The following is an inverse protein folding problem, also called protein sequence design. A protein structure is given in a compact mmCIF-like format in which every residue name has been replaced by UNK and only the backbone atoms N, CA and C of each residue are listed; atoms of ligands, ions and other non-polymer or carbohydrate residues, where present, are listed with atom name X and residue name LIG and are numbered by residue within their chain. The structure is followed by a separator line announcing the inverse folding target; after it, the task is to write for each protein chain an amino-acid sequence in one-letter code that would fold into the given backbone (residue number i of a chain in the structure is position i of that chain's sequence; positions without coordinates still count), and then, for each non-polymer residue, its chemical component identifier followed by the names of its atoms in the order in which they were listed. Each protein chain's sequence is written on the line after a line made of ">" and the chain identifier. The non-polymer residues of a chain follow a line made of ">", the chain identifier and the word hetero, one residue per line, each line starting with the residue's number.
data_IF_642886981047
#
_entry.id   IF_642886981047
#
_cell.length_a   1.000
_cell.length_b   1.000
_cell.length_c   1.000
_cell.angle_alpha   90.00
_cell.angle_beta   90.00
_cell.angle_gamma   90.00
#
_symmetry.space_group_name_H-M   'P 1'
#
loop_
_entity.id
_entity.type
_entity.pdbx_description
1 polymer ?
#
# COMPACT_ATOMS: atom_id res chain seq x y z
N UNK A 1 -16.37 14.08 -9.32
CA UNK A 1 -15.64 13.67 -10.46
C UNK A 1 -16.08 13.90 -11.69
N UNK A 2 -17.48 13.39 -12.46
CA UNK A 2 -17.92 13.89 -13.89
C UNK A 2 -17.49 15.55 -14.35
N UNK A 3 -17.86 16.16 -13.50
CA UNK A 3 -17.27 17.94 -13.57
C UNK A 3 -16.18 18.21 -13.40
N UNK A 4 -15.12 17.39 -13.10
CA UNK A 4 -13.85 17.22 -13.16
C UNK A 4 -13.32 17.29 -14.80
N UNK A 5 -13.90 16.11 -15.27
CA UNK A 5 -13.30 15.64 -16.02
C UNK A 5 -14.25 16.21 -17.57
N UNK A 6 -15.35 16.39 -17.41
CA UNK A 6 -15.83 17.22 -18.42
C UNK A 6 -15.36 18.93 -18.61
N UNK A 7 -14.35 19.18 -18.23
CA UNK A 7 -13.50 20.59 -17.64
C UNK A 7 -12.25 20.03 -18.74
N UNK A 8 -11.98 19.22 -18.54
CA UNK A 8 -10.87 18.65 -18.87
C UNK A 8 -10.76 18.12 -20.67
N UNK A 9 -11.69 17.11 -20.75
CA UNK A 9 -11.84 16.72 -22.10
C UNK A 9 -13.03 18.13 -23.00
N UNK A 10 -13.11 19.13 -22.95
CA UNK A 10 -13.78 20.33 -23.38
C UNK A 10 -12.86 20.72 -24.84
N UNK A 11 -13.94 20.59 -25.70
CA UNK A 11 -13.63 21.25 -27.24
C UNK A 11 -12.78 22.26 -27.14
N UNK A 12 -11.41 22.69 -26.95
CA UNK A 12 -10.91 23.79 -27.14
C UNK A 12 -9.05 24.03 -28.07
N UNK A 13 -8.72 24.55 -28.09
CA UNK A 13 -7.45 24.27 -28.62
C UNK A 13 -5.91 23.55 -28.06
N UNK A 14 -6.74 23.62 -26.57
CA UNK A 14 -5.98 22.90 -25.49
C UNK A 14 -6.46 21.56 -25.23
N UNK A 15 -7.94 21.18 -25.24
CA UNK A 15 -8.31 19.85 -25.38
C UNK A 15 -8.45 18.73 -24.58
N UNK A 16 -7.85 18.06 -23.55
CA UNK A 16 -7.45 16.21 -23.37
C UNK A 16 -7.91 15.83 -24.39
N UNK A 17 -7.59 14.66 -25.10
CA UNK A 17 -8.28 13.71 -26.02
C UNK A 17 -8.31 12.68 -24.93
N UNK A 18 -9.39 11.58 -25.05
CA UNK A 18 -9.69 10.44 -24.18
C UNK A 18 -8.07 9.51 -23.76
N UNK A 19 -7.61 9.34 -25.11
CA UNK A 19 -6.34 8.75 -25.09
C UNK A 19 -5.24 9.26 -24.34
N UNK A 20 -4.85 10.98 -24.53
CA UNK A 20 -4.18 11.04 -23.73
C UNK A 20 -4.67 11.63 -22.31
N UNK A 21 -5.56 11.69 -21.77
CA UNK A 21 -6.72 11.61 -20.46
C UNK A 21 -6.12 10.32 -19.57
N UNK A 22 -6.38 9.09 -20.48
CA UNK A 22 -6.09 7.54 -19.80
C UNK A 22 -4.47 7.66 -19.68
N UNK A 23 -3.88 7.75 -20.83
CA UNK A 23 -2.14 8.07 -20.52
C UNK A 23 -1.81 8.89 -19.47
N UNK A 24 -2.48 10.29 -19.61
CA UNK A 24 -1.84 10.93 -17.94
C UNK A 24 -2.83 10.22 -16.75
N UNK A 25 -3.59 9.83 -16.72
CA UNK A 25 -3.84 8.85 -15.78
C UNK A 25 -3.33 7.86 -15.72
N UNK A 26 -2.74 6.88 -15.59
CA UNK A 26 -1.90 5.61 -15.73
C UNK A 26 -0.70 6.58 -14.99
N UNK A 27 -0.18 7.53 -15.56
CA UNK A 27 1.26 8.19 -15.24
C UNK A 27 1.16 8.47 -13.58
N UNK A 28 0.17 9.34 -13.62
CA UNK A 28 -0.48 9.78 -11.77
C UNK A 28 -0.59 8.62 -10.77
N UNK A 29 -1.50 7.76 -11.33
CA UNK A 29 -1.41 6.72 -10.71
C UNK A 29 -0.53 5.95 -10.84
N UNK A 30 0.41 5.80 -11.29
CA UNK A 30 2.00 4.77 -10.98
C UNK A 30 3.30 5.93 -10.60
N UNK A 31 3.13 6.75 -10.00
CA UNK A 31 4.02 7.46 -9.95
C UNK A 31 3.60 7.84 -8.15
N UNK A 32 2.21 7.92 -8.39
CA UNK A 32 1.43 7.79 -6.41
C UNK A 32 2.18 6.76 -5.87
N UNK A 33 1.20 5.41 -6.73
CA UNK A 33 2.09 4.25 -5.70
C UNK A 33 3.94 3.74 -5.93
N UNK A 34 4.25 4.38 -6.81
CA UNK A 34 5.19 4.32 -6.87
C UNK A 34 5.99 5.03 -5.54
N UNK A 35 5.47 5.97 -5.02
CA UNK A 35 5.82 6.93 -4.18
C UNK A 35 5.74 6.67 -2.87
N UNK A 36 4.81 5.24 -2.73
CA UNK A 36 4.41 4.04 -1.32
C UNK A 36 5.16 3.04 -1.71
N UNK A 37 6.21 2.65 -2.47
CA UNK A 37 7.11 1.59 -2.44
C UNK A 37 8.48 2.69 -2.39
N UNK A 38 8.36 3.50 -2.43
CA UNK A 38 10.03 4.37 -2.04
C UNK A 38 9.90 4.62 -0.90
N UNK A 39 9.13 5.44 -0.20
CA UNK A 39 8.77 5.55 1.21
C UNK A 39 8.50 4.43 2.12
N UNK A 40 8.07 3.13 1.89
CA UNK A 40 7.52 2.35 2.74
C UNK A 40 8.87 1.32 2.62
N UNK A 41 9.63 0.92 1.47
CA UNK A 41 11.13 0.47 1.89
C UNK A 41 12.21 1.15 1.78
N UNK A 42 12.00 2.57 1.89
CA UNK A 42 13.23 3.39 2.28
C UNK A 42 14.64 3.35 1.53
N UNK A 43 13.94 3.68 0.02
CA UNK A 43 14.79 4.07 -0.95
C UNK A 43 15.63 5.69 -0.58
N UNK A 44 16.72 5.48 -0.36
CA UNK A 44 17.56 7.03 -0.70
C UNK A 44 17.87 7.35 -2.23
N UNK A 45 17.86 8.76 -1.77
CA UNK A 45 17.83 9.04 -3.67
C UNK A 45 19.43 9.35 -3.59
N UNK A 46 20.28 9.07 -4.68
CA UNK A 46 21.85 8.81 -5.07
C UNK A 46 21.96 9.99 -4.78
N UNK A 47 23.47 10.02 -3.97
CA UNK A 47 24.12 10.84 -3.75
C UNK A 47 24.81 11.84 -4.85
N UNK A 48 24.43 12.52 -5.54
CA UNK A 48 25.02 13.27 -6.14
C UNK A 48 26.87 13.33 -6.37
N UNK A 49 27.83 12.68 -6.90
CA UNK A 49 29.04 12.51 -6.99
C UNK A 49 30.04 13.57 -6.95
N UNK A 50 28.78 14.70 -7.94
CA UNK A 50 29.64 16.11 -8.76
C UNK A 50 30.04 17.01 -8.02
N UNK A 51 28.70 17.07 -6.61
CA UNK A 51 29.10 18.21 -5.64
C UNK A 51 30.19 18.30 -5.08
N UNK A 52 31.25 17.39 -4.95
CA UNK A 52 32.11 17.22 -4.48
C UNK A 52 33.45 18.58 -3.85
N UNK A 53 32.43 19.50 -4.93
CA UNK A 53 33.60 21.20 -4.09
C UNK A 53 32.79 22.14 -3.40
N UNK A 54 31.59 21.75 -2.78
CA UNK A 54 31.08 22.37 -1.45
C UNK A 54 30.36 21.53 -0.15
N UNK A 55 31.26 21.18 0.80
CA UNK A 55 30.70 20.64 1.87
C UNK A 55 29.10 21.44 2.62
N UNK A 56 28.44 20.79 2.29
CA UNK A 56 27.48 20.47 3.12
C UNK A 56 27.27 19.08 3.25
N UNK A 57 27.61 18.90 4.63
CA UNK A 57 27.58 17.69 5.84
C UNK A 57 25.93 17.36 5.88
N UNK A 58 25.00 16.42 4.76
CA UNK A 58 23.70 16.15 5.28
C UNK A 58 24.16 15.56 6.62
N UNK A 59 23.06 15.50 7.51
CA UNK A 59 23.25 14.88 8.52
C UNK A 59 22.44 12.88 7.83
N UNK A 60 23.58 12.25 7.97
CA UNK A 60 23.26 10.78 8.15
C UNK A 60 22.23 10.48 8.94
N UNK A 61 21.05 10.57 8.45
CA UNK A 61 19.98 9.11 8.73
C UNK A 61 20.71 7.79 8.35
N UNK A 62 20.91 7.28 9.80
CA UNK A 62 21.76 5.91 9.51
C UNK A 62 20.90 5.02 8.64
N UNK A 63 21.00 4.78 7.02
CA UNK A 63 21.17 4.16 6.02
C UNK A 63 21.42 2.78 6.21
N UNK A 64 20.07 2.05 5.84
CA UNK A 64 20.52 0.37 5.86
C UNK A 64 21.64 0.56 4.79
N UNK A 65 22.82 -0.26 5.33
CA UNK A 65 24.11 -0.90 4.88
C UNK A 65 23.34 -2.69 4.51
N UNK A 66 22.56 -2.59 2.94
CA UNK A 66 22.37 -4.21 2.93
C UNK A 66 23.07 -4.07 2.29
N UNK A 67 24.41 -4.83 2.97
CA UNK A 67 25.57 -5.64 2.42
C UNK A 67 24.84 -7.45 2.11
N UNK A 68 24.48 -6.97 0.39
CA UNK A 68 23.87 -8.44 -0.82
C UNK A 68 25.77 -8.32 -1.51
N UNK A 69 27.20 -8.43 -0.64
CA UNK A 69 27.54 -9.68 -0.97
C UNK A 69 28.89 -9.11 -0.22
N UNK A 70 28.88 -10.68 0.48
CA UNK A 70 30.48 -11.91 0.18
C UNK A 70 30.38 -12.90 1.45
N UNK A 71 30.24 -13.83 0.98
CA UNK A 71 30.47 -15.46 1.09
C UNK A 71 31.78 -15.12 2.16
N UNK A 72 32.34 -15.83 3.01
CA UNK A 72 33.42 -16.61 3.73
C UNK A 72 34.58 -15.61 4.62
N UNK A 73 34.25 -16.26 5.96
CA UNK A 73 35.15 -16.57 6.92
C UNK A 73 35.56 -15.66 8.01
N UNK A 74 35.62 -15.33 8.87
CA UNK A 74 36.28 -15.20 9.82
C UNK A 74 35.73 -16.18 11.40
N UNK A 75 35.84 -17.09 11.99
CA UNK A 75 35.49 -17.84 13.44
C UNK A 75 36.06 -16.82 14.40
N UNK A 76 34.55 -17.00 15.76
CA UNK A 76 34.80 -17.23 16.93
C UNK A 76 35.24 -15.93 17.75
N UNK A 77 33.87 -15.92 18.31
CA UNK A 77 33.68 -15.21 19.74
C UNK A 77 32.62 -15.40 20.21
N UNK A 78 32.05 -16.76 21.17
CA UNK A 78 31.83 -17.41 22.04
C UNK A 78 31.54 -16.18 23.07
N UNK A 79 30.00 -15.82 23.37
CA UNK A 79 29.82 -14.89 24.08
C UNK A 79 27.98 -15.19 23.81
N UNK A 80 27.81 -16.07 25.19
CA UNK A 80 26.17 -16.32 25.44
C UNK A 80 25.89 -14.72 25.97
N UNK A 81 24.42 -14.41 25.60
CA UNK A 81 23.80 -13.66 25.88
C UNK A 81 22.05 -13.93 25.34
N UNK A 82 21.80 -14.99 26.37
CA UNK A 82 20.35 -15.51 25.97
C UNK A 82 19.61 -13.96 26.65
N UNK A 83 18.75 -13.54 24.90
CA UNK A 83 18.11 -12.41 25.53
C UNK A 83 16.70 -12.65 25.82
N UNK A 84 15.56 -11.80 26.34
CA UNK A 84 13.86 -12.25 26.71
C UNK A 84 13.36 -12.45 25.82
N UNK A 85 13.96 -11.61 24.54
CA UNK A 85 12.83 -10.92 23.38
C UNK A 85 12.66 -11.76 21.88
N UNK A 86 13.06 -12.90 22.28
CA UNK A 86 12.87 -13.98 21.24
C UNK A 86 11.97 -14.81 21.10
N UNK A 87 11.43 -15.34 22.36
CA UNK A 87 10.27 -16.39 22.54
C UNK A 87 9.34 -16.03 22.39
N UNK A 88 9.13 -14.48 22.54
CA UNK A 88 7.36 -14.10 22.61
C UNK A 88 7.15 -13.98 20.89
N UNK A 89 8.33 -13.08 20.32
CA UNK A 89 7.88 -13.15 19.07
C UNK A 89 7.96 -14.43 18.07
N UNK A 90 8.33 -15.74 18.55
CA UNK A 90 8.51 -16.85 17.69
C UNK A 90 7.04 -17.96 17.75
N UNK A 91 6.21 -17.26 19.28
CA UNK A 91 4.62 -17.91 19.22
C UNK A 91 3.92 -16.82 18.91
N UNK A 92 4.24 -15.40 18.44
CA UNK A 92 3.46 -14.56 17.39
C UNK A 92 3.38 -15.17 16.01
N UNK A 93 4.32 -15.60 15.69
CA UNK A 93 4.14 -16.12 14.24
C UNK A 93 3.59 -17.68 13.94
N UNK A 94 4.57 -18.56 15.03
CA UNK A 94 2.98 -19.25 14.93
C UNK A 94 1.50 -19.48 15.56
N UNK A 95 0.97 -18.28 15.91
CA UNK A 95 0.00 -18.38 16.39
C UNK A 95 -1.45 -17.42 15.12
N UNK A 96 -0.12 -17.06 14.24
CA UNK A 96 -0.44 -16.21 12.76
C UNK A 96 -0.97 -17.78 12.32
N UNK A 97 0.06 -18.63 12.13
CA UNK A 97 0.03 -19.59 11.20
C UNK A 97 -1.08 -20.59 11.54
N UNK A 98 -1.21 -21.04 12.32
CA UNK A 98 -2.43 -21.56 13.35
C UNK A 98 -3.75 -21.17 13.05
N UNK A 99 -3.77 -19.52 13.48
CA UNK A 99 -4.85 -18.99 12.69
C UNK A 99 -4.98 -19.41 11.51
N UNK A 100 -4.10 -19.23 10.15
CA UNK A 100 -4.39 -18.96 9.13
C UNK A 100 -5.28 -20.34 8.77
N UNK A 101 -4.34 -21.63 9.30
CA UNK A 101 -4.93 -23.19 9.00
C UNK A 101 -6.49 -22.92 9.34
N UNK A 102 -6.92 -22.35 10.35
CA UNK A 102 -8.09 -22.83 11.11
C UNK A 102 -9.06 -21.60 9.99
N UNK A 103 -8.71 -20.73 9.87
CA UNK A 103 -10.08 -19.72 8.72
C UNK A 103 -9.72 -20.81 7.35
N UNK A 104 -8.95 -21.38 6.95
CA UNK A 104 -8.90 -22.26 5.70
C UNK A 104 -10.12 -23.25 5.82
N UNK A 105 -9.97 -24.27 7.05
CA UNK A 105 -10.64 -24.64 7.44
C UNK A 105 -12.08 -24.23 7.96
N UNK A 106 -12.38 -23.39 8.29
CA UNK A 106 -13.45 -22.90 8.83
C UNK A 106 -14.69 -22.36 7.38
N UNK A 107 -13.48 -21.82 6.32
CA UNK A 107 -14.11 -21.75 5.39
C UNK A 107 -14.77 -22.64 4.09
N UNK A 108 -14.02 -23.83 4.46
CA UNK A 108 -14.76 -24.85 3.66
C UNK A 108 -15.85 -25.79 4.29
N UNK A 109 -16.17 -25.34 5.86
CA UNK A 109 -17.12 -25.50 6.34
C UNK A 109 -18.21 -25.04 6.09
N UNK A 110 -18.39 -23.11 6.31
CA UNK A 110 -19.27 -22.44 6.73
C UNK A 110 -19.40 -21.34 6.08
N UNK A 111 -19.91 -20.70 4.78
CA UNK A 111 -19.80 -19.56 4.47
C UNK A 111 -20.26 -18.12 4.55
N UNK A 112 -19.81 -17.60 5.07
CA UNK A 112 -20.99 -16.50 5.89
C UNK A 112 -21.76 -15.17 5.24
N UNK A 113 -22.97 -15.24 5.05
CA UNK A 113 -24.04 -14.19 4.55
C UNK A 113 -23.42 -13.26 3.56
N UNK A 114 -24.08 -12.90 2.67
CA UNK A 114 -23.60 -11.89 1.63
C UNK A 114 -23.94 -10.04 2.61
N UNK A 115 -25.08 -10.30 3.36
CA UNK A 115 -25.24 -9.24 4.15
C UNK A 115 -24.48 -9.13 5.59
N UNK A 116 -23.85 -10.51 5.88
CA UNK A 116 -22.74 -10.46 7.24
C UNK A 116 -21.33 -9.78 6.58
N UNK A 117 -20.86 -10.15 5.22
CA UNK A 117 -19.55 -9.64 4.83
C UNK A 117 -20.01 -8.09 4.85
N UNK A 118 -21.35 -7.66 4.01
CA UNK A 118 -21.01 -6.63 4.09
C UNK A 118 -21.30 -5.49 5.38
N UNK A 119 -21.46 -6.08 6.67
CA UNK A 119 -21.87 -5.39 7.75
C UNK A 119 -19.71 -5.64 8.35
N UNK A 120 -19.45 -6.86 7.99
CA UNK A 120 -17.84 -6.78 7.98
C UNK A 120 -16.84 -5.63 7.53
N UNK A 121 -17.18 -5.67 6.66
CA UNK A 121 -16.78 -4.74 5.65
C UNK A 121 -16.78 -2.96 6.20
N UNK A 122 -18.02 -3.03 6.54
CA UNK A 122 -18.17 -1.64 7.18
C UNK A 122 -17.49 -1.27 8.65
N UNK A 123 -17.72 -2.17 9.15
CA UNK A 123 -16.93 -2.45 10.57
C UNK A 123 -15.05 -2.44 10.13
N UNK A 124 -14.89 -3.02 9.32
CA UNK A 124 -13.39 -3.24 9.15
C UNK A 124 -12.90 -1.47 8.53
N UNK A 125 -13.86 -1.00 7.83
CA UNK A 125 -13.50 0.29 7.33
C UNK A 125 -13.75 1.17 8.44
N UNK A 126 -14.65 0.86 9.43
CA UNK A 126 -14.59 1.92 10.69
C UNK A 126 -13.16 1.97 11.44
N UNK A 127 -13.00 0.66 11.43
CA UNK A 127 -11.83 0.80 12.24
C UNK A 127 -10.42 1.24 11.67
N UNK A 128 -10.02 1.00 10.32
CA UNK A 128 -9.40 1.68 9.75
C UNK A 128 -9.04 3.26 10.02
N UNK A 129 -10.17 3.93 10.71
CA UNK A 129 -10.16 5.20 10.88
C UNK A 129 -9.42 5.38 12.25
N UNK A 130 -9.67 4.45 13.36
CA UNK A 130 -9.57 3.81 14.50
C UNK A 130 -7.56 4.26 14.68
N UNK A 131 -6.90 3.60 13.11
CA UNK A 131 -5.63 3.34 12.72
C UNK A 131 -5.03 4.85 12.83
N UNK A 132 -5.72 6.11 12.36
CA UNK A 132 -5.20 6.97 11.78
C UNK A 132 -4.86 7.86 13.44
N UNK A 133 -5.64 7.68 14.23
CA UNK A 133 -5.39 8.31 15.75
C UNK A 133 -3.82 8.00 16.05
N UNK A 134 -3.69 6.60 15.92
CA UNK A 134 -2.30 6.43 16.13
C UNK A 134 -1.37 7.11 14.95
N UNK A 135 -1.50 7.06 13.83
CA UNK A 135 -0.65 8.15 12.96
C UNK A 135 -0.38 9.54 13.36
N UNK A 136 -1.63 10.06 13.78
CA UNK A 136 -1.49 11.09 14.76
C UNK A 136 -0.66 11.70 16.20
N UNK A 137 -0.72 10.48 16.68
CA UNK A 137 -0.03 10.27 18.35
C UNK A 137 1.37 10.05 18.05
N UNK A 138 1.91 9.57 16.76
CA UNK A 138 3.33 9.07 16.35
C UNK A 138 3.75 10.98 16.59
N UNK A 139 3.25 11.78 16.23
CA UNK A 139 3.60 13.54 16.54
C UNK A 139 3.69 13.49 18.72
N UNK A 140 5.13 12.82 19.16
CA UNK A 140 5.64 13.37 20.43
C UNK A 140 7.12 12.75 20.30
N UNK A 141 7.93 13.32 19.71
CA UNK A 141 9.12 14.05 20.34
C UNK A 141 9.92 15.29 19.61
N UNK A 142 9.92 15.90 19.80
CA UNK A 142 10.13 17.14 19.34
C UNK A 142 12.07 17.22 19.01
N UNK A 143 12.01 17.04 17.32
CA UNK A 143 12.87 17.03 16.68
C UNK A 143 13.06 18.49 15.94
N UNK A 144 13.64 19.35 16.18
CA UNK A 144 13.66 20.77 15.85
C UNK A 144 13.29 20.61 14.40
N UNK A 145 11.78 21.34 14.15
CA UNK A 145 11.17 21.24 12.64
C UNK A 145 11.85 22.66 11.94
N UNK A 146 13.01 23.19 12.40
CA UNK A 146 13.91 24.47 11.82
C UNK A 146 15.01 23.76 10.59
N UNK A 147 15.02 22.73 10.69
CA UNK A 147 16.40 22.28 9.67
C UNK A 147 15.45 21.37 8.57
N UNK A 148 14.74 21.08 8.41
CA UNK A 148 13.87 20.22 7.31
C UNK A 148 12.48 20.68 6.06
N UNK A 149 13.04 22.05 6.54
CA UNK A 149 12.13 23.28 5.23
C UNK A 149 12.58 23.14 3.71
N UNK A 150 14.18 22.87 3.83
CA UNK A 150 14.65 22.78 2.68
C UNK A 150 14.68 21.76 1.73
N UNK A 151 13.19 21.05 1.54
CA UNK A 151 13.30 20.14 0.59
C UNK A 151 11.55 20.15 0.06
N UNK A 152 10.63 20.86 1.03
CA UNK A 152 9.04 20.56 0.29
C UNK A 152 9.05 22.25 -0.27
N UNK A 153 9.92 23.36 0.01
CA UNK A 153 9.87 24.32 -1.10
C UNK A 153 9.82 24.12 -2.35
N UNK A 154 10.47 23.12 -2.99
CA UNK A 154 10.81 23.21 -4.30
C UNK A 154 9.71 22.41 -5.38
N UNK A 155 9.13 21.34 -4.54
CA UNK A 155 7.70 20.64 -5.14
C UNK A 155 6.73 21.46 -4.96
N UNK A 156 6.72 22.04 -4.23
CA UNK A 156 5.61 23.00 -3.70
C UNK A 156 4.72 23.43 -5.55
N UNK A 157 5.81 24.23 -5.78
CA UNK A 157 5.46 25.36 -7.17
C UNK A 157 4.43 24.25 -8.06
N UNK A 158 4.78 22.46 -8.17
CA UNK A 158 3.99 21.92 -9.10
C UNK A 158 2.88 21.48 -8.32
N UNK A 159 2.06 21.83 -7.69
CA UNK A 159 1.28 21.32 -6.33
C UNK A 159 0.17 22.31 -6.29
N UNK A 160 -1.39 22.37 -6.51
CA UNK A 160 -2.49 23.02 -6.40
C UNK A 160 -2.72 23.79 -4.69
N UNK A 161 -3.29 22.63 -4.60
CA UNK A 161 -3.57 22.21 -3.01
C UNK A 161 -2.18 20.96 -2.02
N UNK A 162 -1.41 22.06 -1.22
CA UNK A 162 -0.64 20.80 -0.39
C UNK A 162 -1.46 20.50 0.87
N UNK A 163 -2.09 20.92 0.93
CA UNK A 163 -2.99 19.96 2.08
C UNK A 163 -4.30 19.44 1.99
N UNK A 164 -4.37 18.82 0.25
CA UNK A 164 -5.03 18.02 0.08
C UNK A 164 -4.55 16.70 -0.21
N UNK A 165 -5.35 15.41 0.81
CA UNK A 165 -4.85 14.06 1.45
C UNK A 165 -5.92 13.49 1.42
N UNK A 166 -5.50 11.94 1.64
CA UNK A 166 -6.15 10.81 1.99
C UNK A 166 -7.71 11.17 2.45
N UNK A 167 -9.00 11.40 1.97
CA UNK A 167 -10.05 10.86 2.64
C UNK A 167 -10.38 9.78 3.02
N UNK A 168 -10.89 9.46 4.37
CA UNK A 168 -11.04 8.37 5.05
C UNK A 168 -12.45 8.23 4.64
N UNK A 169 -12.39 6.75 4.14
CA UNK A 169 -13.93 6.57 3.59
C UNK A 169 -15.02 5.93 4.97
N UNK A 170 -14.79 5.88 5.94
CA UNK A 170 -14.87 5.41 6.78
C UNK A 170 -16.00 6.63 7.90
N UNK A 171 -15.40 8.03 7.36
CA UNK A 171 -15.79 8.95 8.11
C UNK A 171 -17.73 9.12 7.77
N UNK A 172 -18.78 9.44 9.14
CA UNK A 172 -19.33 9.76 8.86
C UNK A 172 -19.97 11.11 8.92
N UNK A 173 -20.63 11.74 8.37
CA UNK A 173 -20.54 13.61 7.75
C UNK A 173 -21.52 13.78 6.32
N UNK A 174 -21.21 15.09 6.48
CA UNK A 174 -21.11 15.86 4.89
C UNK A 174 -20.19 15.03 3.69
N UNK A 175 -19.45 14.88 4.20
CA UNK A 175 -18.17 14.09 3.32
C UNK A 175 -18.20 12.23 2.89
N UNK A 176 -19.36 11.66 3.55
CA UNK A 176 -19.51 9.99 3.39
C UNK A 176 -18.84 9.63 1.74
N UNK A 177 -18.12 9.14 1.78
CA UNK A 177 -17.87 8.49 0.45
C UNK A 177 -18.63 7.26 0.34
N UNK A 178 -19.64 7.04 -1.02
CA UNK A 178 -19.94 5.89 -1.09
C UNK A 178 -18.81 4.44 -1.20
N UNK A 179 -19.43 3.55 -0.61
CA UNK A 179 -18.76 2.27 -1.10
C UNK A 179 -19.22 2.34 -2.39
N UNK A 180 -17.92 1.64 -3.12
CA UNK A 180 -17.93 1.03 -4.23
C UNK A 180 -17.66 -0.14 -4.62
N UNK A 181 -18.52 -0.94 -4.94
CA UNK A 181 -18.58 -2.68 -5.42
C UNK A 181 -17.65 -3.39 -6.32
N UNK A 182 -17.30 -3.71 -6.07
CA UNK A 182 -15.54 -4.64 -7.24
C UNK A 182 -16.40 -5.42 -8.88
N UNK A 183 -17.83 -5.53 -8.43
CA UNK A 183 -18.61 -6.34 -9.23
C UNK A 183 -19.10 -5.30 -9.94
N UNK A 184 -19.47 -4.12 -9.63
CA UNK A 184 -19.85 -2.36 -10.51
C UNK A 184 -19.04 -2.48 -11.49
N UNK A 185 -17.81 -2.24 -11.64
CA UNK A 185 -16.91 -1.98 -12.44
C UNK A 185 -15.11 -2.73 -11.60
N UNK A 186 -14.98 -3.54 -12.36
CA UNK A 186 -13.88 -4.72 -12.58
C UNK A 186 -12.63 -4.05 -12.80
N UNK A 187 -11.20 -4.58 -12.85
CA UNK A 187 -10.67 -4.90 -13.65
C UNK A 187 -10.38 -5.72 -14.48
N UNK A 188 -11.07 -6.38 -14.25
CA UNK A 188 -10.89 -7.21 -15.33
C UNK A 188 -11.88 -7.50 -16.51
N UNK A 189 -13.41 -7.09 -16.01
CA UNK A 189 -14.79 -7.06 -16.89
C UNK A 189 -14.72 -5.48 -17.67
N UNK A 190 -14.23 -4.53 -16.98
CA UNK A 190 -14.09 -2.89 -17.43
C UNK A 190 -13.18 -2.26 -17.78
N UNK A 191 -11.61 -2.31 -16.62
CA UNK A 191 -10.53 -1.31 -16.35
C UNK A 191 -9.94 -2.02 -18.04
N UNK A 192 -9.65 -2.61 -17.82
CA UNK A 192 -8.77 -3.67 -18.90
C UNK A 192 -9.04 -3.23 -20.23
N UNK A 193 -10.09 -3.37 -20.21
CA UNK A 193 -10.85 -3.14 -21.45
C UNK A 193 -10.68 -2.01 -22.45
N UNK A 194 -11.17 -0.68 -21.54
CA UNK A 194 -11.07 0.34 -21.29
C UNK A 194 -9.62 0.99 -21.73
N UNK A 195 -8.56 0.77 -20.67
CA UNK A 195 -7.47 1.18 -21.09
C UNK A 195 -7.17 0.39 -22.31
N UNK A 196 -6.90 -0.67 -22.37
CA UNK A 196 -6.45 -1.36 -24.18
C UNK A 196 -6.93 -0.43 -25.29
N UNK A 197 -8.47 -0.34 -25.10
CA UNK A 197 -9.15 0.56 -25.97
C UNK A 197 -8.31 1.65 -26.20
N UNK A 198 -8.01 2.75 -25.14
CA UNK A 198 -7.92 3.82 -25.23
C UNK A 198 -6.23 4.68 -25.07
N UNK A 199 -5.47 3.36 -25.12
CA UNK A 199 -4.12 3.84 -24.59
C UNK A 199 -3.75 2.53 -24.94
N UNK A 200 -3.38 1.60 -26.23
CA UNK A 200 -3.00 0.73 -26.61
C UNK A 200 -1.82 -0.19 -26.01
N UNK A 201 -1.56 -1.62 -25.99
CA UNK A 201 -0.34 -2.04 -25.33
C UNK A 201 -0.17 -1.91 -23.70
N UNK A 202 -0.34 -0.64 -23.46
CA UNK A 202 -0.20 -0.86 -21.72
C UNK A 202 -1.20 -1.32 -21.02
N UNK A 203 -2.30 -1.69 -21.48
CA UNK A 203 -3.45 -2.29 -20.86
C UNK A 203 -2.96 -4.10 -20.37
N UNK A 204 -2.10 -4.26 -21.22
CA UNK A 204 -1.58 -5.69 -20.95
C UNK A 204 -0.78 -5.94 -20.04
N UNK A 205 0.79 -4.94 -20.09
CA UNK A 205 1.63 -4.33 -19.42
C UNK A 205 0.59 -3.96 -17.41
N UNK A 206 -0.33 -3.76 -17.52
CA UNK A 206 -1.17 -3.57 -16.09
C UNK A 206 -1.29 -4.53 -15.91
N UNK A 207 -2.31 -5.34 -17.03
CA UNK A 207 -2.56 -6.32 -16.31
C UNK A 207 -1.96 -7.74 -15.86
N UNK A 208 -0.81 -7.85 -16.42
CA UNK A 208 0.58 -8.90 -16.14
C UNK A 208 1.06 -8.43 -14.80
N UNK A 209 1.37 -7.14 -14.82
CA UNK A 209 1.33 -6.77 -13.06
C UNK A 209 0.98 -6.78 -12.13
N UNK A 210 -0.31 -6.01 -11.96
CA UNK A 210 -1.05 -6.56 -11.15
C UNK A 210 -1.51 -8.36 -11.11
N UNK A 211 -1.48 -9.22 -12.30
CA UNK A 211 -1.33 -10.10 -11.95
C UNK A 211 -0.28 -10.84 -11.17
N UNK A 212 1.26 -10.46 -11.90
CA UNK A 212 2.34 -11.01 -11.35
C UNK A 212 2.51 -10.93 -9.46
N UNK A 213 2.60 -9.57 -9.41
CA UNK A 213 2.51 -8.74 -7.83
C UNK A 213 1.46 -9.56 -6.85
N UNK A 214 0.37 -10.09 -8.02
CA UNK A 214 -0.85 -10.73 -6.53
C UNK A 214 -0.70 -12.24 -6.19
N UNK A 215 -0.44 -12.96 -7.47
CA UNK A 215 0.24 -13.87 -7.17
C UNK A 215 1.79 -14.71 -6.55
N UNK A 216 2.84 -13.40 -6.68
CA UNK A 216 4.07 -13.43 -6.19
C UNK A 216 3.65 -14.36 -5.12
N UNK A 217 4.24 -15.48 -4.94
CA UNK A 217 4.51 -16.49 -3.71
C UNK A 217 6.34 -16.93 -3.88
N UNK A 218 6.65 -17.64 -2.61
CA UNK A 218 7.65 -18.25 -2.35
C UNK A 218 7.50 -20.01 -1.96
N UNK A 219 6.27 -19.47 -1.26
CA UNK A 219 5.70 -20.46 -0.57
C UNK A 219 6.32 -20.83 0.78
N UNK A 220 7.11 -19.73 1.19
CA UNK A 220 7.48 -19.24 2.28
C UNK A 220 6.91 -18.46 3.30
N UNK A 221 6.87 -18.19 4.70
CA UNK A 221 6.79 -17.45 5.66
C UNK A 221 7.67 -17.49 6.22
N UNK A 222 8.87 -16.23 6.60
CA UNK A 222 9.84 -15.88 7.38
C UNK A 222 10.59 -17.32 7.49
N UNK A 223 10.66 -18.26 8.60
CA UNK A 223 11.54 -19.22 8.86
C UNK A 223 10.56 -20.85 7.89
N UNK A 224 9.59 -20.47 7.77
CA UNK A 224 8.91 -21.89 7.28
C UNK A 224 8.53 -21.77 5.60
N UNK A 225 8.84 -23.05 5.07
CA UNK A 225 8.54 -23.41 3.77
C UNK A 225 7.37 -24.19 3.85
N UNK A 226 7.24 -24.41 2.51
CA UNK A 226 5.65 -24.71 1.98
C UNK A 226 4.53 -24.31 2.54
N UNK A 227 4.51 -23.15 2.83
CA UNK A 227 3.21 -22.20 3.25
C UNK A 227 2.24 -22.03 2.25
N UNK A 228 0.84 -22.36 2.45
CA UNK A 228 0.51 -21.45 1.13
C UNK A 228 -0.11 -20.18 1.87
N UNK A 229 0.39 -18.80 1.63
CA UNK A 229 0.25 -17.63 1.62
C UNK A 229 -1.05 -16.68 1.14
N UNK A 230 -1.53 -17.35 0.41
CA UNK A 230 -2.85 -17.07 -0.58
C UNK A 230 -3.52 -15.65 0.58
N UNK A 231 -3.59 -16.31 1.43
CA UNK A 231 -4.70 -15.21 2.42
C UNK A 231 -3.89 -14.40 2.75
N UNK A 232 -3.03 -14.60 3.42
CA UNK A 232 -2.55 -13.24 3.48
C UNK A 232 -2.39 -12.24 2.74
N UNK A 233 -1.91 -13.01 1.41
CA UNK A 233 -1.88 -12.03 0.38
C UNK A 233 -2.79 -11.16 -0.14
N UNK A 234 -3.86 -11.94 -0.23
CA UNK A 234 -5.24 -11.39 -0.62
C UNK A 234 -5.75 -10.41 0.84
N UNK A 235 -5.84 -10.87 2.07
CA UNK A 235 -6.32 -10.12 3.13
C UNK A 235 -5.23 -8.94 3.02
N UNK A 236 -3.89 -8.62 2.35
CA UNK A 236 -2.99 -7.42 2.32
C UNK A 236 -3.64 -6.50 1.26
N UNK A 237 -4.51 -7.09 -0.25
CA UNK A 237 -4.58 -6.18 -1.53
C UNK A 237 -5.83 -5.78 -0.81
N UNK A 238 -6.97 -6.55 -0.19
CA UNK A 238 -8.25 -6.40 -0.04
C UNK A 238 -8.30 -5.03 1.00
N UNK A 239 -7.89 -5.14 2.30
CA UNK A 239 -7.48 -4.63 3.53
C UNK A 239 -7.06 -2.46 2.66
N UNK A 240 -6.36 -2.77 1.69
CA UNK A 240 -5.74 -1.36 1.03
C UNK A 240 -7.51 -0.83 0.14
N UNK A 241 -7.63 -2.06 -0.48
CA UNK A 241 -8.88 -1.57 -1.47
C UNK A 241 -10.55 -1.22 -0.27
N UNK A 242 -10.23 -1.75 0.67
CA UNK A 242 -11.22 -1.61 1.85
C UNK A 242 -10.77 -0.14 2.65
N UNK A 243 -9.51 0.61 2.02
CA UNK A 243 -9.45 1.80 2.91
C UNK A 243 -10.02 2.89 1.94
N UNK A 244 -9.71 2.35 0.72
CA UNK A 244 -10.09 3.17 -0.73
C UNK A 244 -11.78 2.93 -0.75
N UNK A 245 -12.60 2.38 -0.35
CA UNK A 245 -14.15 2.16 -0.23
C UNK A 245 -14.15 1.14 -1.66
N UNK A 246 -13.33 0.35 -1.67
CA UNK A 246 -13.51 -0.94 -2.60
C UNK A 246 -14.44 -2.19 -1.89
N UNK A 247 -15.17 -2.46 -2.02
CA UNK A 247 -15.70 -3.80 -1.20
C UNK A 247 -15.96 -4.93 -2.14
N UNK A 248 -15.62 -5.74 -2.33
CA UNK A 248 -15.31 -7.47 -2.54
C UNK A 248 -16.87 -8.17 -1.97
N UNK A 249 -18.15 -8.52 -2.60
CA UNK A 249 -18.74 -9.56 -2.25
C UNK A 249 -18.53 -10.69 -1.91
N UNK A 250 -17.27 -11.45 -2.19
CA UNK A 250 -16.72 -13.11 -2.13
C UNK A 250 -15.66 -12.52 -1.15
N UNK A 251 -15.37 -11.89 -0.19
CA UNK A 251 -14.24 -11.64 0.43
C UNK A 251 -15.04 -11.26 2.00
N UNK A 252 -14.29 -11.94 2.76
CA UNK A 252 -14.69 -11.60 4.20
C UNK A 252 -13.70 -10.87 4.93
N UNK A 253 -13.84 -9.63 5.29
CA UNK A 253 -13.60 -8.89 5.82
C UNK A 253 -13.42 -9.02 7.02
N UNK A 254 -13.93 -9.98 8.09
CA UNK A 254 -13.33 -10.59 9.11
C UNK A 254 -11.87 -11.26 9.18
N UNK A 255 -11.59 -11.78 8.03
CA UNK A 255 -10.24 -12.40 7.83
C UNK A 255 -9.38 -11.15 8.21
N UNK A 256 -9.48 -10.09 7.88
CA UNK A 256 -8.17 -9.00 7.99
C UNK A 256 -8.05 -8.55 9.62
N UNK A 257 -9.18 -8.55 10.33
CA UNK A 257 -8.91 -8.21 11.72
C UNK A 257 -7.96 -9.63 12.64
N UNK A 258 -8.25 -11.04 11.87
CA UNK A 258 -7.49 -12.21 12.47
C UNK A 258 -6.20 -12.12 11.99
N UNK A 259 -5.83 -11.63 10.84
CA UNK A 259 -4.51 -12.12 10.14
C UNK A 259 -3.10 -10.54 10.58
N UNK A 260 -4.13 -9.71 10.71
CA UNK A 260 -3.12 -8.60 10.79
C UNK A 260 -3.18 -7.73 12.47
N UNK A 261 -1.83 -7.78 12.53
CA UNK A 261 -1.82 -7.12 13.76
C UNK A 261 -1.77 -5.50 13.23
N UNK A 262 -2.31 -4.71 15.05
CA UNK A 262 -2.18 -3.66 14.56
C UNK A 262 -1.69 -2.61 14.21
N UNK A 263 0.24 -2.63 14.37
CA UNK A 263 1.52 -2.61 14.15
C UNK A 263 1.34 -2.17 12.16
N UNK A 264 0.97 -3.52 12.02
CA UNK A 264 0.88 -3.57 10.29
C UNK A 264 -0.23 -2.99 9.61
N UNK A 265 -1.37 -2.72 10.74
CA UNK A 265 -2.49 -2.44 9.52
C UNK A 265 -1.91 -0.49 9.79
N UNK A 266 -1.47 -0.14 11.18
CA UNK A 266 -0.79 1.22 10.89
C UNK A 266 -0.37 1.48 9.94
N UNK A 267 1.15 0.35 9.71
CA UNK A 267 2.40 0.43 8.80
C UNK A 267 1.64 0.58 6.99
N UNK A 268 0.67 0.07 6.88
CA UNK A 268 0.03 -0.28 5.79
C UNK A 268 -0.40 1.03 5.39
N UNK A 269 -1.87 1.53 6.00
CA UNK A 269 -1.99 2.87 5.84
C UNK A 269 -1.35 3.89 5.75
N UNK A 270 -0.22 4.11 6.59
CA UNK A 270 0.85 5.20 6.22
C UNK A 270 1.45 5.36 4.99
N UNK A 271 2.07 3.98 4.88
CA UNK A 271 2.55 3.99 3.24
C UNK A 271 1.96 4.16 2.28
N UNK A 272 0.44 3.77 2.16
CA UNK A 272 -1.00 3.80 1.37
C UNK A 272 -1.60 5.31 1.23
N UNK A 273 -1.74 5.85 2.76
CA UNK A 273 -2.12 6.94 2.61
C UNK A 273 -1.32 8.40 2.33
N UNK A 274 -0.40 8.07 3.51
CA UNK A 274 0.47 9.24 3.79
C UNK A 274 1.79 8.58 3.89
N UNK A 275 2.26 8.04 2.78
CA UNK A 275 4.03 7.66 2.43
C UNK A 275 4.99 8.61 2.95
N UNK A 276 4.65 9.85 3.16
CA UNK A 276 5.83 10.90 3.61
C UNK A 276 5.90 10.88 4.96
N UNK A 277 5.04 10.19 5.42
CA UNK A 277 5.03 10.17 7.37
C UNK A 277 6.02 8.53 7.60
N UNK A 278 6.35 7.72 6.63
CA UNK A 278 6.62 6.37 6.76
C UNK A 278 8.16 6.95 7.28
N UNK A 279 8.69 5.86 8.72
CA UNK A 279 9.30 5.95 9.42
C UNK A 279 9.76 4.37 9.58
N UNK A 280 11.18 4.28 10.21
CA UNK A 280 12.01 3.23 10.16
C UNK A 280 11.46 2.40 11.59
N UNK A 281 10.83 2.83 12.34
CA UNK A 281 10.94 2.63 13.73
C UNK A 281 9.25 1.60 12.78
N UNK A 282 8.22 2.34 12.26
CA UNK A 282 6.98 1.59 12.05
C UNK A 282 7.25 0.38 11.36
N UNK A 283 8.11 0.55 10.43
CA UNK A 283 8.91 -0.84 9.52
C UNK A 283 9.48 -2.09 10.40
N UNK A 284 10.22 -1.32 11.61
CA UNK A 284 10.90 -2.28 12.15
C UNK A 284 9.95 -3.49 13.21
N UNK A 285 8.51 -2.59 13.14
CA UNK A 285 7.49 -3.16 14.28
C UNK A 285 6.42 -3.82 14.10
N UNK A 286 6.34 -4.12 12.93
CA UNK A 286 5.92 -5.05 12.71
C UNK A 286 6.64 -6.22 11.82
N UNK A 287 5.72 -7.46 11.98
CA UNK A 287 6.10 -8.83 11.40
C UNK A 287 7.77 -8.72 11.66
N UNK A 288 8.30 -9.17 12.57
CA UNK A 288 9.22 -9.04 13.46
C UNK A 288 10.82 -10.04 13.14
N UNK A 289 9.43 -10.95 12.59
CA UNK A 289 10.52 -12.42 12.34
C UNK A 289 10.54 -12.74 11.09
N UNK A 290 10.00 -11.96 10.15
CA UNK A 290 9.91 -12.05 9.25
C UNK A 290 11.03 -10.98 8.55
N UNK A 291 11.11 -11.53 6.86
CA UNK A 291 12.27 -11.73 6.38
C UNK A 291 12.11 -10.05 5.73
N UNK A 292 13.68 -9.17 5.55
CA UNK A 292 13.26 -7.68 4.91
C UNK A 292 12.78 -8.18 3.35
N UNK A 293 13.28 -9.01 3.02
CA UNK A 293 12.61 -9.58 1.44
C UNK A 293 11.06 -9.62 1.56
N UNK A 294 10.56 -10.40 2.12
CA UNK A 294 8.71 -10.36 2.48
C UNK A 294 7.95 -9.26 3.16
N UNK A 295 8.89 -8.22 3.82
CA UNK A 295 8.45 -6.61 3.77
C UNK A 295 8.42 -5.68 2.60
N UNK A 296 9.49 -6.20 1.75
CA UNK A 296 9.29 -5.27 0.41
C UNK A 296 8.45 -6.12 -0.31
N UNK A 297 8.22 -7.68 -0.13
CA UNK A 297 6.48 -7.98 -1.01
C UNK A 297 5.98 -7.60 -0.57
N UNK A 298 5.63 -7.15 0.81
CA UNK A 298 4.01 -6.15 1.22
C UNK A 298 4.56 -5.10 0.77
N UNK A 299 5.22 -4.57 0.18
CA UNK A 299 5.46 -2.80 -0.70
C UNK A 299 4.81 -3.47 -1.80
N UNK A 300 5.27 -4.04 -2.60
CA UNK A 300 4.62 -4.50 -3.75
C UNK A 300 3.49 -4.68 -3.65
N UNK A 301 2.73 -5.30 -3.12
CA UNK A 301 1.30 -5.29 -2.93
C UNK A 301 0.54 -4.46 -2.94
N UNK A 302 1.08 -3.41 -1.38
CA UNK A 302 0.78 -2.34 -1.39
C UNK A 302 0.30 -1.15 -2.51
N UNK A 303 1.71 -1.23 -3.10
CA UNK A 303 2.02 0.01 -4.06
C UNK A 303 0.79 -0.46 -5.38
N UNK A 304 1.04 -1.58 -5.76
CA UNK A 304 -0.09 -2.60 -6.73
C UNK A 304 -1.24 -1.92 -6.49
N UNK A 305 -1.97 -2.66 -5.30
CA UNK A 305 -3.26 -2.40 -4.74
C UNK A 305 -4.14 -1.16 -4.82
N UNK A 306 -2.93 0.23 -4.53
CA UNK A 306 -3.01 0.75 -4.39
C UNK A 306 -3.26 1.76 -6.00
N UNK A 307 -2.41 1.66 -7.04
CA UNK A 307 -2.16 1.92 -8.22
C UNK A 307 -4.17 1.26 -8.76
N UNK A 308 -4.13 -0.08 -8.54
CA UNK A 308 -5.75 -0.29 -9.13
C UNK A 308 -6.66 0.22 -8.53
N UNK A 309 -6.74 0.51 -7.02
CA UNK A 309 -7.61 1.19 -6.49
C UNK A 309 -7.85 2.70 -7.38
N UNK A 310 -6.97 3.49 -7.29
CA UNK A 310 -6.93 4.79 -8.36
C UNK A 310 -7.74 4.50 -10.02
N UNK A 311 -6.92 3.47 -10.08
CA UNK A 311 -7.68 3.83 -11.74
C UNK A 311 -8.33 3.31 -12.28
N UNK A 312 -9.63 2.39 -10.70
CA UNK A 312 -10.57 1.59 -11.01
C UNK A 312 -11.59 3.22 -11.14
N UNK A 313 -11.36 3.89 -9.89
CA UNK A 313 -12.33 5.24 -9.46
C UNK A 313 -12.31 6.01 -10.97
N UNK A 314 -10.87 5.99 -11.64
CA UNK A 314 -10.37 7.35 -12.96
C UNK A 314 -11.81 7.19 -13.85
N UNK A 315 -11.08 5.22 -14.19
CA UNK A 315 -11.93 4.30 -15.42
C UNK A 315 -13.25 4.47 -15.47
N UNK A 316 -13.85 4.43 -14.05
CA UNK A 316 -15.21 4.62 -14.02
C UNK A 316 -16.11 5.90 -14.31
N UNK A 317 -14.80 6.55 -14.06
CA UNK A 317 -15.91 7.76 -14.26
C UNK A 317 -15.63 8.35 -15.81
N UNK A 318 -14.40 7.92 -16.36
CA UNK A 318 -14.43 8.13 -17.56
C UNK A 318 -15.59 7.24 -18.52
N UNK A 319 -15.67 5.73 -17.77
CA UNK A 319 -16.58 5.38 -19.12
C UNK A 319 -18.06 5.83 -18.76
N UNK A 320 -18.50 6.55 -17.17
CA UNK A 320 -19.86 7.20 -17.06
C UNK A 320 -19.43 8.69 -17.71
N UNK A 321 -18.59 8.92 -18.26
CA UNK A 321 -18.92 10.37 -19.29
C UNK A 321 -19.10 10.27 -20.83
N UNK A 322 -18.20 8.65 -21.29
CA UNK A 322 -18.44 8.17 -22.76
C UNK A 322 -19.87 7.70 -22.90
N UNK A 323 -20.46 6.61 -21.83
CA UNK A 323 -21.66 6.85 -22.00
C UNK A 323 -22.87 7.67 -21.47
#
# INVERSE_FOLDING_TARGET
>A
HLVSLQKLVKTGENGWSLAELVHAVVLLAHYHALASFVFGSGINPEIDLDATNSFRETPINSSCVCDLANDNILKDASLTSSSPGTTDSVSELEELMERMKRLQEEKEEEEASQEEMATRFEKEKKESLLVASGVEHAHFNHCSFEDEVFQMSDVSRYVEDPSFGYKDFARRGEDHLPTFRAQDYSWEDHGFSLVNRLYSDIGYHLDDKFRVVYNLTYNTMATHEGVDTTMLRRALFNYVHCMFGIRYDDYDYGEVNQLFERSLKVYIKTVTCYPERTTRRMYDSYWRQFKHSEKVHVNLLLMEARMQAELLYALRAITRYIT
#
